data_IF_522026722129
#
_entry.id   IF_522026722129
#
_cell.length_a   1.000
_cell.length_b   1.000
_cell.length_c   1.000
_cell.angle_alpha   90.00
_cell.angle_beta   90.00
_cell.angle_gamma   90.00
#
_symmetry.space_group_name_H-M   'P 1'
#
loop_
_entity.id
_entity.type
_entity.pdbx_description
1 polymer ?
#
# COMPACT_ATOMS: atom_id res chain seq x y z
N UNK A 1 31.66 -21.88 -32.57
CA UNK A 1 30.39 -20.87 -32.05
C UNK A 1 28.94 -21.51 -31.48
N UNK A 2 28.71 -21.89 -30.31
CA UNK A 2 27.81 -22.06 -29.79
C UNK A 2 26.86 -21.28 -29.16
N UNK A 3 25.25 -21.90 -30.07
CA UNK A 3 24.26 -21.24 -29.46
C UNK A 3 23.93 -22.02 -28.19
N UNK A 4 23.56 -20.80 -26.99
CA UNK A 4 22.73 -21.10 -26.01
C UNK A 4 21.71 -20.69 -26.19
N UNK A 5 20.19 -21.24 -25.75
CA UNK A 5 18.89 -20.41 -25.52
C UNK A 5 18.99 -20.09 -24.44
N UNK A 6 18.27 -18.98 -23.87
CA UNK A 6 18.21 -18.22 -22.54
C UNK A 6 16.69 -18.86 -22.18
N UNK A 7 16.70 -19.57 -21.58
CA UNK A 7 15.65 -20.00 -20.94
C UNK A 7 15.20 -19.15 -19.88
N UNK A 8 13.82 -18.32 -20.37
CA UNK A 8 12.90 -17.63 -19.12
C UNK A 8 12.37 -18.78 -18.04
N UNK A 9 12.41 -18.89 -16.93
CA UNK A 9 12.13 -18.93 -16.23
C UNK A 9 11.95 -17.76 -14.90
N UNK A 10 10.85 -17.38 -15.09
CA UNK A 10 10.06 -16.83 -13.84
C UNK A 10 8.78 -17.26 -13.40
N UNK A 11 9.52 -17.20 -12.06
CA UNK A 11 8.75 -18.66 -11.21
C UNK A 11 7.03 -17.83 -10.99
N UNK A 12 6.34 -17.86 -12.01
CA UNK A 12 4.74 -17.19 -11.69
C UNK A 12 4.20 -17.87 -10.07
N UNK A 13 4.51 -16.93 -9.40
CA UNK A 13 3.79 -16.88 -8.09
C UNK A 13 2.49 -17.32 -8.38
N UNK A 14 1.67 -18.18 -8.63
CA UNK A 14 0.31 -18.71 -8.43
C UNK A 14 0.17 -18.55 -6.59
N UNK A 15 -0.85 -17.61 -6.27
CA UNK A 15 -1.46 -17.09 -5.25
C UNK A 15 -2.73 -17.30 -5.59
N UNK A 16 -3.49 -18.13 -6.20
CA UNK A 16 -5.16 -17.97 -5.94
C UNK A 16 -5.20 -18.01 -4.40
N UNK A 17 -6.07 -17.17 -3.87
CA UNK A 17 -6.45 -17.07 -2.21
C UNK A 17 -7.62 -16.24 -2.60
N UNK A 18 -8.66 -17.58 -3.06
CA UNK A 18 -9.97 -17.58 -2.66
C UNK A 18 -10.12 -18.34 -1.74
N UNK A 19 -10.12 -17.92 -0.51
CA UNK A 19 -10.51 -18.79 0.90
C UNK A 19 -11.65 -17.82 1.71
N UNK A 20 -12.30 -18.48 2.24
CA UNK A 20 -13.65 -18.32 2.81
C UNK A 20 -13.10 -18.11 4.14
N UNK A 21 -12.84 -16.94 4.50
CA UNK A 21 -12.38 -16.38 6.14
C UNK A 21 -13.40 -16.66 6.86
N UNK A 22 -14.12 -17.58 7.31
CA UNK A 22 -14.95 -18.04 8.56
C UNK A 22 -14.37 -18.71 9.40
N UNK A 23 -13.45 -19.51 9.32
CA UNK A 23 -12.77 -19.98 10.46
C UNK A 23 -10.85 -20.05 10.61
N UNK A 24 -10.96 -18.58 10.87
CA UNK A 24 -9.25 -18.36 11.44
C UNK A 24 -9.00 -19.13 12.92
N UNK A 25 -8.77 -20.36 13.16
CA UNK A 25 -8.53 -20.34 14.31
C UNK A 25 -7.49 -20.22 15.01
N UNK A 26 -7.07 -18.88 16.08
CA UNK A 26 -5.79 -18.82 16.60
C UNK A 26 -5.15 -19.59 16.34
N UNK A 27 -3.23 -19.33 16.46
CA UNK A 27 -2.18 -20.13 16.30
C UNK A 27 -2.21 -21.15 17.38
N UNK A 28 -2.35 -22.00 17.76
CA UNK A 28 -1.82 -23.06 18.94
C UNK A 28 -0.28 -23.03 19.05
N UNK A 29 -0.01 -22.30 20.88
CA UNK A 29 0.99 -22.21 20.88
C UNK A 29 2.93 -23.11 20.38
N UNK A 30 2.87 -23.66 19.54
CA UNK A 30 3.79 -24.24 18.75
C UNK A 30 4.62 -23.68 17.74
N UNK A 31 5.30 -22.79 17.44
CA UNK A 31 6.43 -21.95 17.19
C UNK A 31 7.08 -21.60 17.94
N UNK A 32 8.57 -22.19 17.78
CA UNK A 32 10.12 -22.10 17.53
C UNK A 32 10.25 -20.90 18.82
N UNK A 33 11.54 -21.16 19.39
CA UNK A 33 11.87 -20.62 20.41
C UNK A 33 13.44 -19.57 19.38
N UNK A 34 11.89 -18.28 19.52
CA UNK A 34 13.18 -16.90 19.47
C UNK A 34 12.08 -15.90 19.85
N UNK A 35 12.62 -14.89 21.18
CA UNK A 35 11.94 -14.44 21.77
C UNK A 35 11.58 -13.11 21.27
N UNK A 36 10.12 -13.47 20.61
CA UNK A 36 9.53 -12.40 20.05
C UNK A 36 7.61 -12.52 20.47
N UNK A 37 7.55 -13.72 21.22
CA UNK A 37 5.92 -13.94 21.27
C UNK A 37 6.08 -13.81 23.05
N UNK A 38 6.21 -12.29 23.87
CA UNK A 38 5.20 -12.52 25.08
C UNK A 38 3.58 -12.13 24.73
N UNK A 39 3.39 -13.28 24.65
CA UNK A 39 1.63 -13.38 25.23
C UNK A 39 1.43 -12.83 26.35
N UNK A 40 1.52 -11.20 26.15
CA UNK A 40 1.11 -10.67 27.30
C UNK A 40 -0.40 -10.34 27.19
N UNK A 41 -1.12 -10.39 28.25
CA UNK A 41 -2.59 -10.10 28.64
C UNK A 41 -2.50 -8.28 27.66
N UNK A 42 -4.03 -8.35 27.21
CA UNK A 42 -4.23 -7.12 26.39
C UNK A 42 -3.84 -7.43 24.93
N UNK A 43 -3.24 -8.28 24.21
CA UNK A 43 -3.69 -8.91 22.82
C UNK A 43 -4.95 -9.19 22.09
N UNK A 44 -5.48 -8.67 21.07
CA UNK A 44 -6.97 -9.07 21.04
C UNK A 44 -6.22 -9.37 18.91
N UNK A 45 -7.92 -9.95 18.51
CA UNK A 45 -8.10 -10.46 17.21
C UNK A 45 -9.13 -9.12 16.84
N UNK A 46 -8.21 -7.70 15.86
CA UNK A 46 -9.06 -7.03 15.50
C UNK A 46 -9.55 -7.61 13.52
N UNK A 47 -10.92 -7.01 13.50
CA UNK A 47 -10.70 -7.27 11.59
C UNK A 47 -11.79 -6.25 11.84
N UNK A 48 -11.04 -4.82 10.56
CA UNK A 48 -11.84 -3.78 10.55
C UNK A 48 -12.09 -3.75 8.58
N UNK A 49 -13.12 -3.27 8.80
CA UNK A 49 -13.88 -2.65 7.30
C UNK A 49 -13.60 -1.46 7.04
N UNK A 50 -13.16 -1.22 5.68
CA UNK A 50 -12.15 -0.32 5.45
C UNK A 50 -12.85 0.12 3.77
N UNK A 51 -13.05 1.43 3.85
CA UNK A 51 -13.59 2.14 2.84
C UNK A 51 -12.39 3.13 3.11
N UNK A 52 -12.18 2.65 1.14
CA UNK A 52 -10.91 4.29 0.86
C UNK A 52 -11.29 4.47 -0.09
N UNK A 53 -10.64 5.69 -0.51
CA UNK A 53 -10.57 6.88 -1.52
C UNK A 53 -9.17 7.16 -2.62
N UNK A 54 -9.73 6.71 -3.76
CA UNK A 54 -8.68 6.99 -4.60
C UNK A 54 -8.43 8.82 -4.88
N UNK A 55 -7.33 9.45 -4.30
CA UNK A 55 -7.16 10.96 -4.09
C UNK A 55 -6.62 11.41 -5.81
N UNK A 56 -5.59 11.10 -5.80
CA UNK A 56 -5.39 10.99 -7.29
C UNK A 56 -5.23 9.55 -7.55
N UNK A 57 -5.31 9.67 -9.27
CA UNK A 57 -5.33 8.12 -10.29
C UNK A 57 -4.09 7.58 -9.56
N UNK A 58 -4.46 5.88 -9.38
CA UNK A 58 -3.77 5.06 -8.48
C UNK A 58 -3.72 3.81 -9.52
N UNK A 59 -2.69 2.89 -9.79
CA UNK A 59 -2.48 1.36 -10.06
C UNK A 59 -1.46 0.67 -9.59
N UNK A 60 -2.18 -0.09 -8.83
CA UNK A 60 -1.34 -1.42 -8.33
C UNK A 60 -1.29 -2.41 -9.67
N UNK A 61 -0.01 -2.45 -10.40
CA UNK A 61 0.03 -2.91 -11.62
C UNK A 61 -0.54 -4.73 -11.46
N UNK A 62 -0.93 -5.63 -12.89
CA UNK A 62 -0.69 -6.58 -12.59
C UNK A 62 0.90 -7.69 -13.04
N UNK A 63 1.43 -6.67 -13.68
CA UNK A 63 2.61 -7.07 -14.52
C UNK A 63 2.03 -7.00 -16.15
N UNK A 64 1.15 -7.10 -16.23
CA UNK A 64 0.91 -7.21 -17.62
C UNK A 64 1.02 -6.15 -18.35
N UNK A 65 0.88 -6.05 -20.07
CA UNK A 65 1.19 -5.04 -20.50
C UNK A 65 0.39 -5.37 -21.88
N UNK A 66 -0.22 -4.41 -22.58
CA UNK A 66 -1.34 -4.56 -23.65
C UNK A 66 -1.50 -2.87 -24.72
N UNK A 67 -1.51 -3.36 -25.72
CA UNK A 67 -1.55 -2.41 -26.61
C UNK A 67 -3.46 -1.47 -26.57
N UNK A 68 -3.48 -0.60 -25.77
CA UNK A 68 -4.37 0.28 -25.79
C UNK A 68 -4.88 1.72 -26.64
N UNK A 69 -5.67 1.97 -27.39
CA UNK A 69 -5.89 3.38 -27.75
C UNK A 69 -5.94 4.10 -27.07
N UNK A 70 -5.39 4.74 -26.53
CA UNK A 70 -5.40 5.83 -25.23
C UNK A 70 -5.66 6.93 -25.64
N UNK A 71 -5.24 8.32 -24.27
CA UNK A 71 -5.49 9.65 -24.42
C UNK A 71 -5.25 10.76 -25.65
N UNK A 72 -4.43 10.03 -26.71
CA UNK A 72 -4.04 10.45 -28.25
C UNK A 72 -4.81 10.24 -29.60
N UNK A 73 -5.68 8.69 -29.23
CA UNK A 73 -5.99 8.08 -30.18
C UNK A 73 -5.10 7.09 -31.23
N UNK A 74 -3.83 7.02 -30.29
CA UNK A 74 -2.78 6.45 -31.04
C UNK A 74 -3.05 4.99 -29.53
N UNK A 75 -2.47 3.67 -30.45
CA UNK A 75 -2.38 2.57 -29.77
C UNK A 75 -0.83 2.71 -29.18
N UNK A 76 -1.09 2.60 -28.17
CA UNK A 76 0.51 2.93 -26.92
C UNK A 76 0.16 1.55 -26.09
N UNK A 77 1.56 1.43 -25.54
CA UNK A 77 1.88 0.07 -24.31
C UNK A 77 1.54 0.74 -23.01
N UNK A 78 0.43 0.00 -22.77
CA UNK A 78 -0.19 0.08 -21.23
C UNK A 78 0.02 -0.92 -20.26
N UNK A 79 0.45 -0.31 -19.31
CA UNK A 79 0.67 -1.40 -18.06
C UNK A 79 -0.38 -1.32 -17.47
N UNK A 80 -1.30 -2.51 -17.21
CA UNK A 80 -2.79 -3.02 -17.05
C UNK A 80 -2.60 -2.74 -15.52
N UNK A 81 -3.17 -2.34 -14.70
CA UNK A 81 -3.95 -2.18 -13.31
C UNK A 81 -4.04 -3.69 -13.09
N UNK A 82 -3.96 -4.22 -11.71
CA UNK A 82 -4.17 -5.48 -11.09
C UNK A 82 -6.28 -4.96 -11.06
N UNK A 83 -7.02 -6.72 -11.08
CA UNK A 83 -8.04 -6.47 -11.35
C UNK A 83 -8.38 -8.04 -10.08
N UNK A 84 -9.20 -7.87 -9.31
CA UNK A 84 -10.04 -9.21 -8.16
C UNK A 84 -10.75 -9.43 -9.13
N UNK A 85 -10.95 -10.38 -9.51
CA UNK A 85 -12.30 -11.09 -10.98
C UNK A 85 -11.73 -10.10 -11.94
N UNK A 86 -13.30 -9.19 -12.46
CA UNK A 86 -13.34 -8.70 -13.60
C UNK A 86 -13.14 -6.94 -13.00
N UNK A 87 -13.18 -6.86 -11.78
CA UNK A 87 -12.71 -5.57 -11.33
C UNK A 87 -11.59 -5.13 -10.98
N UNK A 88 -11.53 -3.90 -11.38
CA UNK A 88 -9.99 -2.79 -10.73
C UNK A 88 -9.99 -2.79 -9.19
N UNK A 89 -8.92 -2.98 -8.89
CA UNK A 89 -8.50 -3.61 -7.37
C UNK A 89 -7.14 -2.86 -6.96
N UNK A 90 -6.72 -2.61 -5.76
CA UNK A 90 -5.75 -2.48 -5.30
C UNK A 90 -5.34 -3.97 -4.75
N UNK A 91 -4.47 -4.61 -4.86
CA UNK A 91 -3.65 -5.92 -4.40
C UNK A 91 -3.97 -5.79 -2.79
N UNK A 92 -4.21 -6.23 -2.15
CA UNK A 92 -4.03 -6.78 -0.46
C UNK A 92 -2.15 -6.65 -0.21
N UNK A 93 -1.69 -7.33 -0.60
CA UNK A 93 -0.24 -7.18 -0.90
C UNK A 93 0.40 -6.01 -1.37
N UNK A 94 -0.06 -4.98 -2.18
CA UNK A 94 0.62 -3.91 -2.35
C UNK A 94 0.04 -2.76 -1.18
N UNK A 95 -1.09 -3.04 -0.98
CA UNK A 95 -1.44 -2.06 0.68
C UNK A 95 -0.89 -2.29 1.47
N UNK A 96 -0.86 -3.69 2.19
CA UNK A 96 0.28 -3.95 3.04
C UNK A 96 1.74 -3.32 2.50
N UNK A 97 2.51 -3.69 1.53
CA UNK A 97 3.72 -3.00 1.22
C UNK A 97 3.31 -1.39 1.97
N UNK A 98 2.44 -1.06 1.11
CA UNK A 98 2.47 0.66 0.71
C UNK A 98 2.25 0.95 2.69
N UNK A 99 1.25 0.43 3.16
CA UNK A 99 1.24 0.99 4.65
C UNK A 99 2.57 0.55 5.56
N UNK A 100 3.13 -0.27 5.29
CA UNK A 100 4.45 -0.83 5.97
C UNK A 100 5.21 -0.12 5.70
N UNK A 101 5.62 0.82 4.57
CA UNK A 101 6.84 1.76 4.10
C UNK A 101 6.72 2.58 4.64
N UNK A 102 5.20 3.51 5.07
CA UNK A 102 4.63 4.51 5.56
C UNK A 102 4.72 4.77 7.16
N UNK A 103 4.08 2.95 7.80
CA UNK A 103 4.32 3.18 9.06
C UNK A 103 5.98 3.14 9.72
N UNK A 104 6.96 2.48 9.23
CA UNK A 104 8.43 2.91 9.04
C UNK A 104 8.91 4.15 8.99
N UNK A 105 8.25 5.02 8.42
CA UNK A 105 8.55 6.35 7.77
C UNK A 105 8.23 7.39 9.01
N UNK A 106 6.93 7.20 9.43
CA UNK A 106 6.21 8.12 10.17
C UNK A 106 6.52 7.93 11.62
N UNK A 107 6.82 6.20 12.13
CA UNK A 107 6.95 6.05 13.39
C UNK A 107 8.99 5.72 14.05
N UNK A 108 9.88 5.50 12.92
CA UNK A 108 11.04 4.63 12.57
C UNK A 108 11.10 3.87 13.79
N UNK A 109 10.31 3.14 13.83
CA UNK A 109 10.48 1.79 14.55
C UNK A 109 10.32 0.27 13.75
N UNK A 110 11.74 -0.19 13.41
CA UNK A 110 12.00 -1.14 12.28
C UNK A 110 11.55 -2.30 12.92
N UNK A 111 12.14 -2.67 13.92
CA UNK A 111 11.53 -3.66 14.96
C UNK A 111 9.63 -4.01 14.91
N UNK A 112 9.30 -3.15 15.19
CA UNK A 112 7.69 -2.88 15.58
C UNK A 112 7.11 -3.03 14.07
N UNK A 113 7.77 -2.73 13.02
CA UNK A 113 7.12 -2.52 11.89
C UNK A 113 6.92 -4.43 11.32
N UNK A 114 8.55 -4.49 11.28
CA UNK A 114 8.80 -5.99 10.87
C UNK A 114 8.24 -7.00 11.98
N UNK A 115 7.90 -6.96 12.97
CA UNK A 115 6.98 -7.78 13.75
C UNK A 115 5.01 -7.57 13.20
N UNK A 116 4.90 -6.45 12.65
CA UNK A 116 3.55 -5.95 12.49
C UNK A 116 3.11 -6.48 10.85
N UNK A 117 4.21 -6.58 10.23
CA UNK A 117 3.99 -6.40 8.41
C UNK A 117 5.01 -7.50 8.08
N UNK A 118 5.71 -8.56 8.95
CA UNK A 118 6.49 -9.41 8.70
C UNK A 118 7.50 -9.15 7.42
N UNK A 119 8.78 -10.03 8.11
CA UNK A 119 10.05 -9.70 7.58
C UNK A 119 10.44 -11.16 6.63
N UNK A 120 11.26 -11.90 5.52
CA UNK A 120 12.01 -12.35 4.77
C UNK A 120 12.76 -13.41 4.95
N UNK A 121 14.39 -12.60 5.78
CA UNK A 121 15.08 -12.14 5.97
C UNK A 121 15.74 -13.03 6.78
N UNK A 122 16.46 -14.45 6.95
CA UNK A 122 17.50 -14.69 7.94
C UNK A 122 16.45 -16.02 8.99
N UNK A 123 15.17 -15.24 9.51
CA UNK A 123 14.54 -16.11 10.38
C UNK A 123 12.99 -15.32 10.16
N UNK A 124 12.32 -16.05 9.51
CA UNK A 124 11.20 -15.55 9.11
C UNK A 124 10.14 -15.19 9.71
N UNK A 125 9.42 -14.05 10.20
CA UNK A 125 8.63 -13.69 11.15
C UNK A 125 7.07 -13.46 9.78
N UNK A 126 5.93 -14.38 10.61
CA UNK A 126 4.58 -14.06 10.14
C UNK A 126 4.51 -12.50 10.02
N UNK A 127 3.17 -12.45 9.47
CA UNK A 127 2.66 -10.63 9.67
C UNK A 127 1.46 -10.81 10.51
N UNK A 128 1.54 -9.98 11.43
CA UNK A 128 0.10 -9.94 12.05
C UNK A 128 -1.05 -9.11 11.64
N UNK A 129 -0.62 -8.47 10.81
CA UNK A 129 -1.24 -6.95 9.39
C UNK A 129 -1.39 -7.85 8.30
N UNK A 130 -2.76 -8.61 7.73
CA UNK A 130 -3.26 -9.11 6.70
C UNK A 130 -4.18 -8.00 5.96
N UNK A 131 -3.77 -8.02 4.84
CA UNK A 131 -5.48 -6.98 3.70
C UNK A 131 -6.28 -8.09 2.91
N UNK A 132 -6.88 -7.84 2.56
CA UNK A 132 -7.73 -8.19 1.29
C UNK A 132 -7.87 -6.94 -0.05
N UNK A 133 -8.14 -7.84 -0.94
CA UNK A 133 -7.87 -6.75 -1.99
C UNK A 133 -8.94 -5.66 -1.63
N UNK A 134 -8.82 -4.67 -1.90
CA UNK A 134 -9.49 -3.44 -1.84
C UNK A 134 -10.03 -2.94 -3.22
N UNK A 135 -11.77 -3.29 -3.48
CA UNK A 135 -12.28 -3.59 -4.51
C UNK A 135 -13.37 -1.99 -5.28
N UNK A 136 -12.91 -1.67 -6.43
CA UNK A 136 -13.60 -0.63 -7.34
C UNK A 136 -15.02 -0.42 -7.87
N UNK A 137 -15.79 -1.21 -6.82
CA UNK A 137 -17.10 -1.16 -7.63
C UNK A 137 -17.20 -1.88 -9.03
N UNK A 138 -17.80 -0.93 -9.49
CA UNK A 138 -18.00 -0.81 -11.12
C UNK A 138 -17.25 0.27 -11.95
N UNK A 139 -16.16 0.95 -11.32
CA UNK A 139 -15.73 2.02 -11.98
C UNK A 139 -15.09 1.39 -13.33
N UNK A 140 -14.96 2.37 -14.21
CA UNK A 140 -14.05 2.53 -15.31
C UNK A 140 -12.65 2.68 -15.19
N UNK A 141 -11.71 2.48 -16.08
CA UNK A 141 -10.30 2.39 -16.06
C UNK A 141 -10.15 3.93 -16.42
N UNK A 142 -9.21 4.39 -16.07
CA UNK A 142 -8.42 5.54 -16.70
C UNK A 142 -7.10 5.65 -17.38
N UNK A 143 -7.42 5.76 -18.50
CA UNK A 143 -5.58 5.93 -19.11
C UNK A 143 -4.95 7.31 -18.71
N UNK A 144 -3.89 6.98 -18.35
CA UNK A 144 -2.90 8.12 -17.67
C UNK A 144 -1.31 8.07 -18.20
N UNK A 145 -1.13 8.55 -19.45
CA UNK A 145 0.37 8.91 -20.06
C UNK A 145 1.47 8.93 -18.82
N UNK A 146 2.15 8.50 -18.44
CA UNK A 146 3.42 8.25 -17.80
C UNK A 146 4.40 8.87 -18.23
N UNK A 147 4.94 9.19 -19.70
CA UNK A 147 6.16 9.51 -20.64
C UNK A 147 7.26 7.96 -20.15
N UNK A 148 8.33 8.11 -19.98
CA UNK A 148 9.38 7.24 -19.60
C UNK A 148 8.90 6.77 -18.45
N UNK A 149 9.52 5.34 -17.95
CA UNK A 149 9.93 4.88 -16.69
C UNK A 149 11.27 5.33 -16.31
N UNK A 150 10.80 5.77 -15.08
CA UNK A 150 11.78 5.59 -14.11
C UNK A 150 13.04 4.51 -14.29
N UNK A 151 14.25 4.94 -14.60
CA UNK A 151 15.21 3.38 -13.97
C UNK A 151 15.58 3.97 -12.15
N UNK A 152 15.30 3.07 -11.57
CA UNK A 152 15.62 3.50 -9.73
C UNK A 152 17.06 3.37 -10.04
N UNK A 153 17.60 4.41 -9.17
CA UNK A 153 19.29 4.88 -9.15
C UNK A 153 19.16 4.31 -7.45
N UNK A 154 20.30 3.72 -7.93
CA UNK A 154 21.03 3.16 -6.38
C UNK A 154 19.96 2.58 -5.00
N UNK A 155 20.38 1.27 -4.92
CA UNK A 155 20.16 1.02 -3.56
C UNK A 155 21.00 1.62 -2.19
N UNK A 156 20.23 2.14 -1.41
CA UNK A 156 20.84 2.90 -0.25
C UNK A 156 21.68 1.29 0.15
N UNK A 157 22.95 2.26 0.63
CA UNK A 157 24.01 1.11 1.25
C UNK A 157 23.42 0.27 2.78
N UNK A 158 22.52 0.99 3.49
CA UNK A 158 21.07 0.39 4.36
C UNK A 158 20.21 -0.61 3.76
N UNK A 159 20.07 -1.36 2.56
CA UNK A 159 19.83 -1.56 2.25
C UNK A 159 18.01 -2.05 2.14
N UNK A 160 17.17 -1.44 1.97
CA UNK A 160 15.48 -1.25 2.03
C UNK A 160 14.46 -0.38 1.02
N UNK A 161 15.30 0.27 0.96
CA UNK A 161 14.81 1.80 0.33
C UNK A 161 14.76 1.75 -1.40
N UNK A 162 13.89 1.97 -2.21
CA UNK A 162 14.25 2.37 -3.87
C UNK A 162 13.99 3.37 -3.76
N UNK A 163 14.88 4.41 -4.28
CA UNK A 163 14.73 6.05 -4.15
C UNK A 163 14.08 6.17 -6.21
N UNK A 164 13.93 7.23 -6.05
CA UNK A 164 13.42 7.76 -7.63
C UNK A 164 14.10 8.80 -7.65
N UNK A 165 14.82 9.70 -8.55
CA UNK A 165 15.30 10.95 -8.50
C UNK A 165 14.72 11.53 -9.96
N UNK A 166 13.72 12.40 -9.71
CA UNK A 166 13.17 12.85 -10.87
C UNK A 166 14.55 14.17 -11.72
N UNK A 167 14.92 13.20 -12.75
CA UNK A 167 15.25 13.47 -13.47
C UNK A 167 13.80 14.46 -14.57
N UNK A 168 13.47 15.65 -14.33
CA UNK A 168 12.21 16.22 -14.70
C UNK A 168 12.94 17.11 -15.31
N UNK A 169 12.93 16.72 -17.15
CA UNK A 169 13.63 17.78 -17.91
C UNK A 169 12.08 18.60 -17.95
N UNK A 170 12.53 19.77 -17.80
CA UNK A 170 11.37 20.95 -17.95
C UNK A 170 11.24 21.38 -19.40
N UNK A 171 12.24 20.37 -20.28
CA UNK A 171 12.64 20.89 -21.69
C UNK A 171 12.10 20.54 -22.80
N UNK A 172 11.45 19.29 -22.31
CA UNK A 172 10.77 18.55 -23.37
C UNK A 172 9.60 18.66 -24.00
N UNK A 173 9.77 19.50 -25.23
CA UNK A 173 8.46 19.79 -26.07
C UNK A 173 7.58 18.30 -26.21
N UNK A 174 6.31 18.58 -26.30
CA UNK A 174 5.18 17.20 -26.24
C UNK A 174 5.20 16.65 -27.93
N UNK A 175 5.87 17.02 -29.00
CA UNK A 175 6.06 16.68 -30.30
C UNK A 175 7.27 15.48 -30.08
N UNK A 176 8.52 16.20 -29.27
CA UNK A 176 9.16 15.05 -29.01
C UNK A 176 9.21 13.71 -27.70
N UNK A 177 7.88 14.03 -27.07
CA UNK A 177 7.70 13.02 -26.21
C UNK A 177 6.52 12.00 -27.09
N UNK A 178 5.73 12.34 -27.68
CA UNK A 178 5.28 11.50 -28.97
C UNK A 178 5.92 10.53 -29.76
N UNK A 179 7.21 11.58 -30.28
CA UNK A 179 8.19 10.32 -31.13
C UNK A 179 8.53 9.44 -30.11
N UNK A 180 8.85 9.19 -29.09
CA UNK A 180 9.51 8.95 -27.89
C UNK A 180 9.01 7.44 -26.90
N UNK A 181 7.72 7.02 -27.51
CA UNK A 181 7.04 5.96 -27.18
C UNK A 181 6.71 6.40 -25.75
N UNK A 182 5.15 6.55 -25.67
CA UNK A 182 4.68 6.48 -24.17
C UNK A 182 4.19 5.33 -23.65
N UNK A 183 4.57 4.98 -22.45
CA UNK A 183 3.97 4.08 -21.76
C UNK A 183 2.79 4.66 -20.89
N UNK A 184 1.53 4.24 -21.08
CA UNK A 184 0.26 4.93 -19.83
C UNK A 184 0.17 3.29 -19.39
N UNK A 185 -0.71 3.99 -18.41
CA UNK A 185 -1.04 3.23 -16.64
C UNK A 185 -2.62 3.17 -16.71
N UNK A 186 -3.18 1.51 -17.05
CA UNK A 186 -4.63 1.92 -17.09
C UNK A 186 -4.71 2.03 -15.73
N UNK A 187 -5.03 2.94 -15.18
CA UNK A 187 -5.77 3.53 -13.70
C UNK A 187 -7.25 3.26 -13.13
N UNK A 188 -6.83 3.32 -11.71
CA UNK A 188 -8.33 3.31 -10.99
C UNK A 188 -8.37 5.16 -10.96
N UNK A 189 -9.71 5.69 -11.41
CA UNK A 189 -9.80 7.31 -11.38
C UNK A 189 -9.99 7.52 -10.06
N UNK A 190 -9.43 8.80 -9.90
CA UNK A 190 -9.65 9.93 -9.30
C UNK A 190 -11.01 9.78 -8.32
N UNK A 191 -11.45 9.98 -6.88
CA UNK A 191 -12.69 9.90 -6.35
C UNK A 191 -13.61 9.01 -6.19
N UNK A 192 -12.96 7.53 -7.16
CA UNK A 192 -13.30 6.21 -6.83
C UNK A 192 -12.90 5.65 -5.27
N UNK A 193 -14.48 5.19 -4.44
CA UNK A 193 -14.48 4.53 -3.30
C UNK A 193 -13.79 3.04 -3.84
N UNK A 194 -13.21 2.35 -2.91
CA UNK A 194 -12.78 0.80 -2.95
C UNK A 194 -12.93 0.49 -1.38
N UNK A 195 -13.34 -0.62 -1.29
CA UNK A 195 -13.97 -1.26 -0.07
C UNK A 195 -12.95 -2.50 -0.36
N UNK A 196 -12.33 -2.61 0.98
CA UNK A 196 -11.59 -4.06 1.81
C UNK A 196 -11.77 -4.07 3.18
N UNK A 197 -11.04 -4.85 3.74
CA UNK A 197 -10.96 -5.60 5.13
C UNK A 197 -9.35 -5.20 5.60
N UNK A 198 -8.91 -5.49 6.95
CA UNK A 198 -7.75 -5.46 7.17
C UNK A 198 -7.78 -6.40 8.87
N UNK A 199 -7.14 -7.06 8.91
CA UNK A 199 -7.52 -8.01 10.23
C UNK A 199 -5.99 -8.00 10.81
N UNK A 200 -5.98 -7.63 11.48
CA UNK A 200 -4.53 -7.39 12.76
C UNK A 200 -4.80 -8.71 13.93
N UNK A 201 -4.29 -9.52 13.69
CA UNK A 201 -3.82 -11.15 14.99
C UNK A 201 -3.07 -10.54 16.38
N UNK A 202 -2.95 -11.01 17.29
CA UNK A 202 -2.55 -10.99 18.61
C UNK A 202 -2.10 -9.29 18.58
N UNK A 203 -2.85 -8.25 18.45
CA UNK A 203 -2.55 -7.03 18.53
C UNK A 203 -2.99 -5.76 19.16
N UNK A 204 -2.56 -4.85 19.81
CA UNK A 204 -3.27 -3.50 20.79
C UNK A 204 -4.09 -2.93 20.27
N UNK A 205 -5.07 -2.10 20.59
CA UNK A 205 -5.65 -0.94 20.06
C UNK A 205 -4.67 0.24 19.99
N UNK A 206 -3.57 0.02 20.22
CA UNK A 206 -2.33 0.84 20.15
C UNK A 206 -1.58 0.92 18.82
N UNK A 207 -1.20 -0.33 18.39
CA UNK A 207 -0.94 -0.96 17.13
C UNK A 207 -1.98 -0.50 15.75
N UNK A 208 -3.35 -0.79 16.15
CA UNK A 208 -4.70 -0.58 15.56
C UNK A 208 -4.58 0.21 14.95
N UNK A 209 -4.42 1.58 15.97
CA UNK A 209 -4.71 3.08 15.99
C UNK A 209 -3.87 3.51 14.95
N UNK A 210 -2.27 3.44 15.12
CA UNK A 210 -1.22 3.57 14.38
C UNK A 210 -1.22 3.50 13.03
N UNK A 211 -2.12 1.93 12.58
CA UNK A 211 -2.09 1.36 11.30
C UNK A 211 -3.16 2.23 10.63
N UNK A 212 -3.96 2.50 11.14
CA UNK A 212 -5.02 2.91 10.90
C UNK A 212 -4.80 4.84 10.34
N UNK A 213 -3.64 5.23 11.63
CA UNK A 213 -3.45 6.59 11.41
C UNK A 213 -2.61 6.83 10.21
N UNK A 214 -1.75 5.82 9.82
CA UNK A 214 -0.95 5.84 8.56
C UNK A 214 -2.02 5.46 7.23
N UNK A 215 -2.75 5.05 7.05
CA UNK A 215 -3.96 5.14 6.37
C UNK A 215 -4.31 6.57 5.68
N UNK A 216 -3.91 7.25 6.76
CA UNK A 216 -4.61 8.88 6.50
C UNK A 216 -5.31 9.27 6.37
N UNK A 217 -6.41 9.24 7.76
CA UNK A 217 -8.30 8.93 8.01
C UNK A 217 -8.74 10.22 7.13
N UNK A 218 -9.83 10.56 6.70
CA UNK A 218 -10.07 11.77 6.52
C UNK A 218 -10.85 12.52 7.53
N UNK A 219 -10.84 13.68 7.68
CA UNK A 219 -11.01 14.56 8.60
C UNK A 219 -11.35 15.60 8.18
N UNK A 220 -12.66 15.44 7.74
CA UNK A 220 -13.79 16.36 7.14
C UNK A 220 -13.31 17.78 6.34
N UNK A 221 -12.05 17.63 5.82
CA UNK A 221 -12.04 18.58 4.77
C UNK A 221 -10.51 19.47 4.70
N UNK A 222 -10.28 19.23 6.22
CA UNK A 222 -8.69 20.04 6.78
C UNK A 222 -7.60 19.50 6.28
N UNK A 223 -7.76 18.23 5.80
CA UNK A 223 -6.22 17.37 5.20
C UNK A 223 -6.82 16.39 3.64
N UNK A 224 -8.04 16.81 3.13
CA UNK A 224 -8.81 16.57 1.63
C UNK A 224 -7.53 16.45 0.49
N UNK A 225 -6.55 16.20 0.44
CA UNK A 225 -5.24 16.47 -0.47
C UNK A 225 -4.49 15.16 0.24
N UNK A 226 -4.95 15.19 1.42
CA UNK A 226 -3.66 14.45 2.04
C UNK A 226 -3.95 12.56 1.75
N UNK A 227 -2.98 11.99 1.88
CA UNK A 227 -3.27 10.18 1.67
C UNK A 227 -1.71 9.63 1.30
N UNK A 228 -1.77 8.27 1.62
CA UNK A 228 -0.63 7.65 1.24
C UNK A 228 -0.68 7.32 -0.26
N UNK A 229 0.76 6.78 -0.34
CA UNK A 229 1.18 6.84 -1.90
C UNK A 229 1.21 5.05 -1.76
N UNK A 230 0.42 4.90 -3.39
CA UNK A 230 0.37 3.38 -3.29
C UNK A 230 0.54 3.00 -4.91
N UNK A 231 1.47 1.84 -5.54
CA UNK A 231 1.20 1.45 -7.04
C UNK A 231 2.62 2.59 -7.66
N UNK A 232 2.14 2.42 -8.74
CA UNK A 232 3.64 2.80 -9.80
C UNK A 232 3.41 4.60 -9.96
N UNK A 233 4.39 5.06 -10.52
CA UNK A 233 4.31 6.16 -11.35
C UNK A 233 4.14 7.32 -10.36
N UNK A 234 4.33 7.25 -8.93
CA UNK A 234 4.45 7.98 -7.71
C UNK A 234 5.41 9.32 -7.77
N UNK A 235 5.96 9.52 -9.07
CA UNK A 235 6.66 10.53 -9.11
C UNK A 235 5.53 11.79 -9.98
N UNK A 236 4.90 11.06 -10.44
CA UNK A 236 4.14 11.50 -11.94
C UNK A 236 2.85 12.41 -10.79
N UNK A 237 2.64 12.47 -9.42
CA UNK A 237 1.26 12.73 -8.64
C UNK A 237 0.32 11.55 -8.32
N UNK A 238 0.95 10.39 -8.78
CA UNK A 238 -0.27 9.33 -9.26
C UNK A 238 -0.35 8.30 -7.60
N UNK A 239 -1.05 7.75 -7.53
CA UNK A 239 -1.08 6.90 -6.67
C UNK A 239 -1.56 7.33 -4.98
N UNK A 240 -2.62 8.29 -5.36
CA UNK A 240 -2.90 8.74 -3.58
C UNK A 240 -4.16 8.14 -3.17
N UNK A 241 -4.56 8.18 -2.11
CA UNK A 241 -5.24 7.05 -1.41
C UNK A 241 -5.54 7.22 -0.24
N UNK A 242 -6.71 7.68 0.45
CA UNK A 242 -6.70 8.07 1.91
C UNK A 242 -8.03 7.05 2.36
N UNK A 243 -8.09 6.99 3.73
CA UNK A 243 -9.19 6.38 4.19
C UNK A 243 -10.47 7.15 4.58
N UNK A 244 -11.38 6.88 3.78
CA UNK A 244 -12.44 7.44 4.30
C UNK A 244 -13.45 6.74 5.41
N UNK A 245 -13.57 5.90 5.71
CA UNK A 245 -14.20 5.38 6.73
C UNK A 245 -13.72 3.96 6.89
N UNK A 246 -14.12 3.80 8.10
CA UNK A 246 -13.49 2.29 8.56
C UNK A 246 -15.18 1.71 10.45
N UNK A 247 -15.07 0.26 10.10
CA UNK A 247 -15.60 0.13 10.85
C UNK A 247 -14.71 -1.18 11.67
N UNK A 248 -14.55 -0.96 13.26
CA UNK A 248 -13.62 -2.32 14.21
C UNK A 248 -14.70 -2.94 15.02
N UNK A 249 -14.32 -4.21 14.46
CA UNK A 249 -14.62 -5.61 15.75
C UNK A 249 -13.26 -6.28 16.17
N UNK A 250 -14.08 -5.92 17.48
CA UNK A 250 -12.70 -6.82 18.94
C UNK A 250 -13.14 -8.02 18.70
N UNK A 251 -11.98 -8.91 18.62
CA UNK A 251 -12.45 -10.38 19.98
C UNK A 251 -11.00 -10.43 20.45
N UNK A 252 -11.22 -10.69 21.79
CA UNK A 252 -10.44 -10.71 22.90
C UNK A 252 -10.62 -11.78 23.40
N UNK A 253 -9.45 -12.34 24.07
CA UNK A 253 -9.17 -13.77 25.09
C UNK A 253 -10.16 -13.60 26.01
N UNK A 254 -10.84 -12.52 26.49
CA UNK A 254 -11.65 -12.72 27.54
C UNK A 254 -12.71 -12.53 27.20
N UNK A 255 -13.79 -12.00 25.54
CA UNK A 255 -14.78 -12.06 24.91
C UNK A 255 -15.34 -13.10 24.20
N UNK A 256 -16.59 -13.98 24.35
CA UNK A 256 -17.11 -14.96 23.64
C UNK A 256 -17.19 -14.93 22.21
N UNK A 257 -17.55 -13.45 21.66
CA UNK A 257 -17.81 -12.50 20.39
C UNK A 257 -17.44 -11.62 20.23
N UNK A 258 -17.12 -11.32 18.82
CA UNK A 258 -16.81 -10.15 18.22
C UNK A 258 -17.99 -8.68 18.97
N UNK A 259 -17.14 -7.91 19.67
CA UNK A 259 -17.48 -6.73 19.70
C UNK A 259 -17.40 -5.45 19.21
N UNK A 260 -18.19 -4.41 18.22
CA UNK A 260 -17.60 -3.30 17.77
C UNK A 260 -17.18 -2.15 18.74
N UNK A 261 -15.91 -1.91 18.08
CA UNK A 261 -15.28 -0.93 19.51
C UNK A 261 -15.16 0.67 18.37
N UNK A 262 -15.24 1.59 19.15
CA UNK A 262 -14.80 3.29 18.41
C UNK A 262 -13.58 3.20 18.88
N UNK A 263 -12.67 3.96 17.63
CA UNK A 263 -11.12 4.48 17.53
C UNK A 263 -11.17 5.23 16.56
N UNK A 264 -12.09 6.14 16.63
CA UNK A 264 -12.13 7.18 15.22
C UNK A 264 -11.32 8.25 16.01
N UNK A 265 -11.79 8.91 17.36
CA UNK A 265 -11.25 9.64 18.09
C UNK A 265 -9.25 9.69 18.02
N UNK A 266 -9.11 8.48 18.59
CA UNK A 266 -7.50 7.57 18.75
C UNK A 266 -7.11 8.20 17.18
N UNK A 267 -7.75 7.23 16.18
CA UNK A 267 -7.15 7.35 14.96
C UNK A 267 -7.16 8.45 14.55
N UNK A 268 -7.54 9.25 14.53
CA UNK A 268 -7.44 11.13 14.18
C UNK A 268 -6.45 12.15 15.06
N UNK A 269 -6.75 12.00 16.24
CA UNK A 269 -5.51 12.30 17.02
C UNK A 269 -4.12 12.06 16.69
N UNK A 270 -3.78 10.47 16.39
CA UNK A 270 -2.44 9.73 16.28
C UNK A 270 -2.31 10.65 14.73
N UNK A 271 -3.24 11.04 13.78
CA UNK A 271 -2.61 10.95 12.38
C UNK A 271 -2.18 12.85 12.88
N UNK A 272 -3.49 13.62 13.54
CA UNK A 272 -2.76 14.81 13.35
C UNK A 272 -1.44 14.92 14.25
N UNK A 273 -1.27 14.21 15.34
CA UNK A 273 -0.66 14.79 16.03
C UNK A 273 1.15 14.16 15.87
N UNK A 274 1.15 13.03 14.97
CA UNK A 274 2.40 12.57 14.46
C UNK A 274 2.38 12.07 13.01
N UNK A 275 1.43 11.92 12.11
CA UNK A 275 1.34 11.41 10.91
C UNK A 275 1.63 13.07 10.38
N UNK A 276 1.21 13.58 10.56
CA UNK A 276 0.73 15.32 10.14
C UNK A 276 2.00 16.26 10.65
N UNK A 277 2.34 16.24 11.49
CA UNK A 277 3.87 16.70 12.40
C UNK A 277 4.66 16.18 12.44
N UNK A 278 5.49 14.97 11.82
CA UNK A 278 6.47 14.40 11.00
C UNK A 278 6.98 15.20 9.64
N UNK A 279 6.13 16.35 9.60
CA UNK A 279 6.25 17.17 8.46
C UNK A 279 7.58 18.18 9.26
N UNK A 280 7.11 18.79 10.48
CA UNK A 280 7.39 19.87 10.93
C UNK A 280 8.85 19.63 12.00
N UNK A 281 8.98 18.47 12.09
CA UNK A 281 10.54 17.85 12.76
C UNK A 281 11.55 17.29 12.12
N UNK A 282 12.19 18.23 11.15
CA UNK A 282 13.00 17.72 10.31
C UNK A 282 14.21 16.92 10.92
N UNK A 283 13.93 15.29 10.60
CA UNK A 283 15.04 14.29 10.92
C UNK A 283 16.18 14.72 10.09
N UNK A 284 17.34 14.96 10.18
CA UNK A 284 18.51 15.09 10.01
C UNK A 284 19.02 14.23 9.53
N UNK A 285 18.21 13.21 8.96
CA UNK A 285 18.58 12.08 8.28
C UNK A 285 18.74 12.84 6.53
N UNK A 286 20.19 13.21 6.43
CA UNK A 286 20.22 13.93 4.98
C UNK A 286 19.37 13.36 3.95
N UNK A 287 18.05 14.42 3.19
CA UNK A 287 17.50 14.54 2.31
C UNK A 287 15.82 13.76 2.77
N UNK A 288 14.93 14.85 2.61
CA UNK A 288 14.00 15.44 1.74
C UNK A 288 13.05 14.08 1.41
N UNK A 289 12.88 12.92 1.78
CA UNK A 289 12.55 12.25 1.18
C UNK A 289 11.28 11.08 1.72
N UNK A 290 10.36 11.21 2.54
CA UNK A 290 9.19 10.96 2.88
C UNK A 290 8.13 12.29 3.17
N UNK A 291 7.23 12.52 2.53
CA UNK A 291 6.19 13.29 2.69
C UNK A 291 5.24 12.27 2.80
N UNK A 292 3.96 12.97 3.64
CA UNK A 292 2.47 12.91 3.33
C UNK A 292 2.44 13.82 2.50
N UNK A 293 1.74 13.94 1.62
CA UNK A 293 1.22 15.18 0.86
C UNK A 293 -0.11 15.61 1.02
N UNK A 294 0.15 16.31 1.98
CA UNK A 294 -1.24 17.22 2.12
C UNK A 294 -0.50 18.36 1.38
N UNK A 295 -1.38 18.68 0.30
CA UNK A 295 -1.04 20.27 -0.61
C UNK A 295 -2.38 21.29 -0.67
#
# INVERSE_FOLDING_TARGET
MTNRPLSNRFPSSNYDFVGKYSDVILPSEHTSRGTFFNAGKGRSLFKVELSLQVVKNTCTCSGEVGFIRSCYNQENLTVLSYKSGNKLALSGSSLKGAIRAHFLAVYGYPMLTADLFGFSHGESAESRVLFSDAIAGDARPEYVSIGREWKPHKYCKSGGIKFYIPEYRKDINIEDLLRRGYTCLETIPAGTKLEGRLIMTNSTIEELTKVLAVMSPDQGGKYENCGFRIGRAKPFGIGRVKLLNFKVEEKSSLTSGWREIDVKDRVAREFSERVVNTRTKGCKISSNKFRIYCE
#
